data_IF_817580579349
#
_entry.id   IF_817580579349
#
_cell.length_a   1.000
_cell.length_b   1.000
_cell.length_c   1.000
_cell.angle_alpha   90.00
_cell.angle_beta   90.00
_cell.angle_gamma   90.00
#
_symmetry.space_group_name_H-M   'P 1'
#
loop_
_entity.id
_entity.type
_entity.pdbx_description
1 polymer ?
#
# COMPACT_ATOMS: atom_id res chain seq x y z
N UNK A 1 16.76 8.39 -25.94
CA UNK A 1 18.60 9.00 -26.26
C UNK A 1 19.69 8.63 -25.77
N UNK A 2 20.49 7.82 -26.12
CA UNK A 2 22.10 7.54 -25.82
C UNK A 2 22.46 8.65 -26.34
N UNK A 3 23.18 9.81 -25.70
CA UNK A 3 24.16 10.93 -25.72
C UNK A 3 25.36 10.00 -26.25
N UNK A 4 25.82 9.58 -27.23
CA UNK A 4 26.84 8.95 -27.39
C UNK A 4 28.10 9.33 -27.15
N UNK A 5 28.51 10.68 -26.58
CA UNK A 5 29.90 11.82 -26.48
C UNK A 5 29.59 12.43 -25.44
N UNK A 6 29.41 11.87 -24.81
CA UNK A 6 29.59 12.75 -23.63
C UNK A 6 30.58 13.66 -22.66
N UNK A 7 32.08 12.88 -23.42
CA UNK A 7 33.08 13.95 -22.84
C UNK A 7 33.67 14.82 -24.13
N UNK A 8 32.98 14.69 -24.88
CA UNK A 8 33.76 15.80 -26.63
C UNK A 8 32.62 17.18 -25.93
N UNK A 9 31.28 16.56 -25.74
CA UNK A 9 30.29 17.58 -25.45
C UNK A 9 30.71 18.41 -24.37
N UNK A 10 31.33 17.94 -22.68
CA UNK A 10 31.64 18.71 -21.57
C UNK A 10 33.03 19.09 -22.07
N UNK A 11 34.09 18.89 -22.88
CA UNK A 11 35.35 19.22 -23.40
C UNK A 11 35.01 20.77 -23.97
N UNK A 12 33.85 20.42 -24.76
CA UNK A 12 33.63 21.32 -25.95
C UNK A 12 32.91 23.04 -24.78
N UNK A 13 32.39 22.78 -23.58
CA UNK A 13 31.38 23.44 -22.90
C UNK A 13 32.66 24.46 -21.88
N UNK A 14 33.45 23.08 -21.76
CA UNK A 14 34.83 23.80 -20.51
C UNK A 14 35.49 24.89 -21.29
N UNK A 15 35.72 24.47 -22.45
CA UNK A 15 36.50 25.31 -23.78
C UNK A 15 35.79 26.37 -23.90
N UNK A 16 34.33 26.53 -24.25
CA UNK A 16 33.91 28.05 -24.86
C UNK A 16 33.72 28.68 -23.32
N UNK A 17 33.93 27.88 -21.87
CA UNK A 17 33.81 28.95 -21.08
C UNK A 17 35.00 29.54 -20.65
N UNK A 18 36.13 28.34 -20.87
CA UNK A 18 37.41 29.13 -20.49
C UNK A 18 37.65 30.00 -21.87
N UNK A 19 37.08 30.24 -23.20
CA UNK A 19 37.13 31.51 -23.80
C UNK A 19 36.16 33.03 -23.42
N UNK A 20 35.26 32.06 -23.14
CA UNK A 20 34.42 33.70 -22.23
C UNK A 20 35.31 34.26 -21.31
N UNK A 21 35.68 33.78 -20.30
CA UNK A 21 36.45 33.91 -18.62
C UNK A 21 38.00 34.60 -19.25
N UNK A 22 38.39 34.90 -20.61
CA UNK A 22 39.61 35.38 -20.91
C UNK A 22 39.31 36.88 -21.36
N UNK A 23 38.03 37.29 -21.69
CA UNK A 23 37.44 38.61 -21.85
C UNK A 23 37.46 39.72 -21.23
N UNK A 24 38.68 40.56 -21.21
CA UNK A 24 39.11 41.84 -20.45
C UNK A 24 37.81 43.10 -19.41
N UNK A 25 36.56 42.42 -20.44
CA UNK A 25 35.31 42.87 -19.67
C UNK A 25 34.55 41.93 -18.83
N UNK A 26 35.11 40.53 -18.28
CA UNK A 26 34.67 40.21 -17.50
C UNK A 26 35.21 39.83 -16.28
N UNK A 27 34.12 40.30 -15.13
CA UNK A 27 34.30 40.08 -13.83
C UNK A 27 34.91 38.78 -13.43
N UNK A 28 34.94 37.79 -14.61
CA UNK A 28 34.99 36.60 -14.29
C UNK A 28 36.74 35.77 -14.37
N UNK A 29 37.55 37.07 -14.62
CA UNK A 29 39.11 36.68 -14.53
C UNK A 29 39.49 35.90 -13.47
N UNK A 30 38.76 36.62 -12.14
CA UNK A 30 39.01 36.00 -10.89
C UNK A 30 38.25 34.59 -10.57
N UNK A 31 37.56 34.12 -11.50
CA UNK A 31 37.02 32.51 -11.08
C UNK A 31 38.20 31.68 -11.55
N UNK A 32 38.00 30.76 -10.72
CA UNK A 32 38.77 29.37 -11.25
C UNK A 32 38.04 28.14 -11.39
N UNK A 33 38.03 27.97 -12.51
CA UNK A 33 37.03 27.04 -13.45
C UNK A 33 37.21 25.90 -13.17
N UNK A 34 37.54 24.67 -12.48
CA UNK A 34 37.75 23.46 -11.82
C UNK A 34 36.50 22.47 -12.83
N UNK A 35 37.48 21.53 -14.16
CA UNK A 35 37.12 20.62 -15.27
C UNK A 35 36.76 19.44 -14.02
N UNK A 36 35.40 18.75 -13.97
CA UNK A 36 35.37 17.85 -13.29
C UNK A 36 35.02 16.68 -14.17
N UNK A 37 36.35 15.48 -14.13
CA UNK A 37 36.47 14.60 -14.69
C UNK A 37 35.95 13.56 -13.66
N UNK A 38 34.45 13.16 -13.91
CA UNK A 38 33.53 12.14 -13.26
C UNK A 38 33.25 11.61 -14.03
N UNK A 39 33.77 10.43 -13.44
CA UNK A 39 32.88 9.32 -14.49
C UNK A 39 31.05 9.30 -14.23
N UNK A 40 30.66 8.70 -15.54
CA UNK A 40 28.95 8.26 -15.46
C UNK A 40 27.95 8.12 -14.67
N UNK A 41 28.94 7.24 -14.22
CA UNK A 41 28.13 6.72 -13.05
C UNK A 41 28.16 6.75 -11.32
N UNK A 42 29.17 8.04 -11.15
CA UNK A 42 29.54 8.85 -10.24
C UNK A 42 28.45 10.31 -10.03
N UNK A 43 28.14 10.41 -11.41
CA UNK A 43 27.88 11.54 -11.95
C UNK A 43 26.20 11.48 -11.28
N UNK A 44 25.63 10.45 -12.38
CA UNK A 44 24.51 10.18 -12.14
C UNK A 44 23.74 10.01 -10.82
N UNK A 45 24.84 9.40 -9.65
CA UNK A 45 24.49 8.83 -7.90
C UNK A 45 24.42 10.62 -7.37
N UNK A 46 25.45 11.29 -7.88
CA UNK A 46 25.68 12.64 -7.19
C UNK A 46 23.96 13.24 -7.81
N UNK A 47 23.65 13.75 -8.99
CA UNK A 47 22.76 14.09 -9.68
C UNK A 47 21.31 14.02 -8.94
N UNK A 48 20.75 12.30 -8.54
CA UNK A 48 19.78 11.89 -7.87
C UNK A 48 19.74 12.35 -7.03
N UNK A 49 20.82 12.47 -5.92
CA UNK A 49 21.17 12.70 -4.24
C UNK A 49 20.50 14.29 -4.34
N UNK A 50 20.64 15.37 -4.85
CA UNK A 50 21.19 16.79 -5.41
C UNK A 50 19.36 17.34 -5.43
N UNK A 51 19.47 16.61 -6.91
CA UNK A 51 17.93 17.05 -7.45
C UNK A 51 16.92 16.74 -6.61
N UNK A 52 16.85 15.57 -5.94
CA UNK A 52 15.73 15.15 -5.18
C UNK A 52 16.12 15.86 -3.64
N UNK A 53 17.06 16.30 -2.86
CA UNK A 53 17.29 16.54 -1.92
C UNK A 53 16.63 18.66 -2.08
N UNK A 54 16.82 19.02 -3.28
CA UNK A 54 16.27 20.09 -3.68
C UNK A 54 15.19 20.30 -4.26
N UNK A 55 14.64 19.56 -5.05
CA UNK A 55 13.28 19.36 -5.37
C UNK A 55 12.05 18.98 -4.19
N UNK A 56 12.86 18.70 -3.04
CA UNK A 56 12.00 18.12 -1.73
C UNK A 56 11.20 19.17 -0.90
N UNK A 57 11.73 20.57 -1.00
CA UNK A 57 11.54 21.76 -0.45
C UNK A 57 10.05 22.30 -1.01
N UNK A 58 10.05 22.01 -2.07
CA UNK A 58 9.05 22.81 -3.59
C UNK A 58 8.22 21.23 -3.00
N UNK A 59 7.93 19.69 -2.93
CA UNK A 59 7.29 19.27 -2.65
C UNK A 59 6.61 19.46 -1.28
N UNK A 60 7.69 19.78 -0.21
CA UNK A 60 7.03 20.32 1.01
C UNK A 60 6.02 20.78 1.01
N UNK A 61 6.25 22.21 0.12
CA UNK A 61 5.36 23.31 0.13
C UNK A 61 3.86 22.84 -0.72
N UNK A 62 4.13 22.13 -1.73
CA UNK A 62 3.58 21.26 -1.96
C UNK A 62 2.11 19.62 -1.56
N UNK A 63 2.61 19.93 -0.09
CA UNK A 63 1.91 18.62 0.85
C UNK A 63 0.59 19.86 1.63
N UNK A 64 1.31 21.20 1.63
CA UNK A 64 0.44 22.32 2.46
C UNK A 64 -1.00 22.73 1.56
N UNK A 65 -1.29 22.53 0.56
CA UNK A 65 -2.28 22.80 -0.37
C UNK A 65 -3.36 21.16 -0.01
N UNK A 66 -4.07 21.93 0.41
CA UNK A 66 -5.53 21.02 0.85
C UNK A 66 -5.99 20.28 -1.05
N UNK A 67 -5.75 19.22 -0.94
CA UNK A 67 -6.98 18.55 -1.65
C UNK A 67 -5.75 18.26 -3.66
N UNK A 68 -4.22 18.73 -3.11
CA UNK A 68 -3.43 18.71 -4.61
C UNK A 68 -3.43 17.17 -5.04
N UNK A 69 -4.06 16.72 -5.74
CA UNK A 69 -3.93 15.68 -6.50
C UNK A 69 -2.76 14.86 -7.47
N UNK A 70 -1.53 15.81 -6.71
CA UNK A 70 -0.16 15.10 -7.53
C UNK A 70 0.50 14.62 -6.21
N UNK A 71 0.10 14.51 -4.85
CA UNK A 71 0.35 14.13 -3.16
C UNK A 71 0.74 13.11 -3.73
N UNK A 72 -0.27 12.08 -4.50
CA UNK A 72 -0.06 10.10 -4.62
C UNK A 72 1.55 10.30 -5.32
N UNK A 73 1.67 10.83 -6.80
CA UNK A 73 2.89 10.98 -7.32
C UNK A 73 3.80 11.89 -7.08
N UNK A 74 4.61 12.81 -6.09
CA UNK A 74 5.26 12.89 -5.02
C UNK A 74 5.57 12.03 -3.71
N UNK A 75 4.79 11.17 -3.41
CA UNK A 75 5.06 9.68 -2.49
C UNK A 75 5.32 9.02 -2.88
N UNK A 76 4.89 8.40 -4.20
CA UNK A 76 5.81 7.55 -4.89
C UNK A 76 7.57 7.95 -5.21
N UNK A 77 7.49 9.03 -5.80
CA UNK A 77 8.81 9.88 -5.65
C UNK A 77 9.58 9.71 -4.89
N UNK A 78 9.51 10.30 -3.12
CA UNK A 78 10.01 10.13 -2.10
C UNK A 78 10.68 8.36 -2.05
N UNK A 79 9.47 8.16 -2.38
CA UNK A 79 9.58 6.04 -1.72
C UNK A 79 10.47 5.78 -2.93
N UNK A 80 11.11 6.07 -3.54
CA UNK A 80 11.84 5.61 -5.22
C UNK A 80 12.85 6.32 -4.45
N UNK A 81 13.45 7.68 -4.14
CA UNK A 81 14.66 8.05 -3.97
C UNK A 81 14.96 7.83 -2.36
N UNK A 82 14.40 7.30 -1.78
CA UNK A 82 14.54 6.49 0.01
C UNK A 82 15.08 5.24 -0.73
N UNK A 83 14.31 4.40 -1.24
CA UNK A 83 15.11 2.91 -1.86
C UNK A 83 16.36 3.04 -2.61
N UNK A 84 16.42 4.19 -3.56
CA UNK A 84 18.11 4.54 -3.79
C UNK A 84 19.33 4.76 -3.43
N UNK A 85 19.03 5.67 -2.44
CA UNK A 85 19.61 6.13 -1.02
C UNK A 85 20.01 5.13 -0.35
N UNK A 86 19.13 3.79 0.31
CA UNK A 86 19.38 2.88 0.52
C UNK A 86 20.34 1.53 0.01
N UNK A 87 19.80 1.30 -1.24
CA UNK A 87 20.90 0.91 -2.65
C UNK A 87 22.57 1.36 -2.36
N UNK A 88 22.54 2.48 -2.56
CA UNK A 88 23.85 2.91 -2.45
C UNK A 88 24.72 3.65 -1.06
N UNK A 89 23.77 3.16 0.12
CA UNK A 89 24.07 3.70 1.14
C UNK A 89 25.88 2.51 1.45
N UNK A 90 25.88 1.71 1.24
CA UNK A 90 26.82 0.69 1.99
C UNK A 90 28.20 0.78 0.96
N UNK A 91 28.35 1.61 0.01
CA UNK A 91 29.39 2.43 -0.85
C UNK A 91 29.89 3.75 -0.63
N UNK A 92 29.08 4.21 0.46
CA UNK A 92 29.42 5.43 0.94
C UNK A 92 29.52 5.89 2.39
N UNK A 93 30.61 4.72 3.48
CA UNK A 93 30.72 4.99 4.49
C UNK A 93 31.31 6.12 5.42
N UNK A 94 32.13 6.69 5.02
CA UNK A 94 32.98 7.75 5.00
C UNK A 94 33.22 8.68 3.64
N UNK A 95 34.02 10.27 3.94
CA UNK A 95 34.30 11.08 2.82
C UNK A 95 35.22 10.74 2.02
N UNK A 96 36.24 9.43 2.29
CA UNK A 96 37.10 9.17 1.27
C UNK A 96 36.40 7.88 0.69
N UNK A 97 35.33 7.20 1.06
CA UNK A 97 34.69 5.44 0.48
C UNK A 97 34.09 5.95 -0.69
N UNK A 98 33.40 7.82 -1.23
CA UNK A 98 32.90 7.87 -2.29
C UNK A 98 32.87 9.33 -2.87
N UNK A 99 33.15 9.24 -3.92
CA UNK A 99 33.30 10.70 -4.76
C UNK A 99 31.62 11.46 -4.64
N UNK A 100 30.84 11.34 -3.82
CA UNK A 100 29.47 11.60 -4.03
C UNK A 100 29.46 11.78 -2.51
N UNK A 101 29.92 11.55 -1.71
CA UNK A 101 29.95 11.84 -0.26
C UNK A 101 28.77 13.50 0.59
N UNK A 102 29.31 14.33 -0.31
CA UNK A 102 28.55 15.70 0.19
C UNK A 102 27.20 15.37 -0.20
N UNK A 103 26.90 15.01 -1.14
CA UNK A 103 25.34 15.44 -1.90
C UNK A 103 24.67 14.01 -0.70
N UNK A 104 25.34 12.87 -0.54
CA UNK A 104 24.97 11.82 0.07
C UNK A 104 24.62 12.29 1.80
N UNK A 105 25.44 13.12 2.20
CA UNK A 105 25.56 13.57 3.51
C UNK A 105 24.41 14.27 3.85
N UNK A 106 24.23 15.36 2.65
CA UNK A 106 23.45 16.69 2.57
C UNK A 106 21.83 15.80 2.38
N UNK A 107 21.81 15.18 1.55
CA UNK A 107 20.58 13.73 1.56
C UNK A 107 20.27 13.45 3.18
N UNK A 108 21.57 12.31 3.63
CA UNK A 108 21.17 11.61 5.05
C UNK A 108 20.61 13.01 6.13
N UNK A 109 21.12 13.92 6.23
CA UNK A 109 20.87 14.65 7.08
C UNK A 109 19.64 15.84 6.82
N UNK A 110 18.87 15.71 5.93
CA UNK A 110 17.48 16.31 5.98
C UNK A 110 16.60 15.26 5.89
N UNK A 111 16.65 14.00 5.50
CA UNK A 111 15.95 12.96 5.61
C UNK A 111 15.77 12.26 6.67
N UNK A 112 17.05 12.07 7.27
CA UNK A 112 17.19 11.73 8.99
C UNK A 112 15.86 12.84 10.22
N UNK A 113 16.14 14.05 9.52
CA UNK A 113 15.36 15.39 10.22
C UNK A 113 13.91 14.37 10.64
N UNK A 114 13.70 14.03 12.00
CA UNK A 114 12.40 13.82 12.53
C UNK A 114 11.03 14.67 12.15
N UNK A 115 11.07 15.97 11.71
CA UNK A 115 9.91 16.63 11.18
C UNK A 115 10.27 16.64 9.84
N UNK A 116 11.00 16.66 8.73
CA UNK A 116 11.03 15.98 7.53
C UNK A 116 10.16 14.57 7.40
N UNK A 117 10.80 13.53 8.41
CA UNK A 117 9.96 12.08 8.20
C UNK A 117 8.46 12.01 8.54
N UNK A 118 8.26 13.02 9.59
CA UNK A 118 6.44 13.11 10.38
C UNK A 118 5.94 13.52 9.17
N UNK A 119 6.28 14.45 8.76
CA UNK A 119 5.22 15.33 7.57
C UNK A 119 5.24 13.85 6.44
N UNK A 120 6.51 13.15 5.93
CA UNK A 120 6.35 12.27 5.00
C UNK A 120 5.33 11.26 5.52
N UNK A 121 5.89 10.40 6.46
CA UNK A 121 4.62 9.50 7.02
C UNK A 121 3.13 9.71 6.89
N UNK A 122 2.85 11.26 7.79
CA UNK A 122 1.74 11.73 7.67
C UNK A 122 0.79 11.74 6.17
N UNK A 123 1.35 12.79 5.49
CA UNK A 123 0.45 13.01 4.23
C UNK A 123 0.95 12.06 3.13
N UNK A 124 1.56 11.00 3.21
CA UNK A 124 1.66 9.99 1.81
C UNK A 124 1.24 8.38 2.83
N UNK A 125 0.65 8.68 3.96
CA UNK A 125 0.48 7.25 4.61
C UNK A 125 1.68 6.37 4.80
N UNK A 126 2.43 6.55 4.90
CA UNK A 126 3.53 6.09 5.20
C UNK A 126 4.13 5.64 6.45
N UNK A 127 4.75 4.48 6.99
CA UNK A 127 5.56 3.56 8.10
C UNK A 127 7.13 3.53 7.27
N UNK A 128 7.87 3.13 8.26
CA UNK A 128 9.13 2.74 8.15
C UNK A 128 9.02 1.29 8.28
N UNK A 129 9.87 0.70 7.04
CA UNK A 129 11.02 -0.57 7.28
C UNK A 129 11.91 -1.22 7.02
N UNK A 130 12.25 -2.38 7.06
CA UNK A 130 13.44 -2.44 7.13
C UNK A 130 13.76 -2.40 5.22
N UNK A 131 14.78 -2.67 5.34
CA UNK A 131 15.89 -2.53 3.67
C UNK A 131 15.91 -3.64 3.14
N UNK A 132 15.63 -4.34 2.23
CA UNK A 132 15.96 -4.92 1.27
C UNK A 132 17.76 -5.24 0.97
N UNK A 133 18.29 -4.09 0.66
CA UNK A 133 19.58 -3.92 0.56
C UNK A 133 20.04 -2.72 1.79
N UNK A 134 21.61 -3.23 2.14
CA UNK A 134 21.74 -1.75 3.51
C UNK A 134 21.35 -2.12 4.50
N UNK A 135 22.39 -2.06 5.79
CA UNK A 135 21.95 -2.20 7.28
C UNK A 135 21.22 -1.34 7.44
N UNK A 136 20.21 -2.20 8.35
CA UNK A 136 19.21 -1.40 9.25
C UNK A 136 19.52 -0.85 10.24
N UNK A 137 21.03 -0.13 9.80
CA UNK A 137 21.57 1.18 11.10
C UNK A 137 20.05 1.78 11.42
N UNK A 138 19.88 2.05 12.97
CA UNK A 138 18.89 2.92 13.21
C UNK A 138 19.01 4.29 13.29
N UNK A 139 20.47 4.77 12.99
CA UNK A 139 20.91 6.05 12.60
C UNK A 139 20.75 6.53 10.80
N UNK A 140 19.87 5.72 10.00
CA UNK A 140 19.48 5.74 8.55
C UNK A 140 18.31 5.82 8.02
N UNK A 141 18.46 6.64 6.36
CA UNK A 141 17.29 7.05 6.03
C UNK A 141 16.30 5.92 6.02
N UNK A 142 15.17 5.66 6.35
CA UNK A 142 14.55 4.56 6.00
C UNK A 142 14.12 4.06 5.49
N UNK A 143 13.30 2.67 4.88
CA UNK A 143 12.91 2.17 3.63
C UNK A 143 11.24 2.99 3.79
N UNK A 144 10.71 3.06 2.83
CA UNK A 144 9.07 3.38 3.19
C UNK A 144 8.18 2.38 2.85
N UNK A 145 7.03 2.36 3.47
CA UNK A 145 5.93 1.11 3.11
C UNK A 145 5.10 1.82 3.29
N UNK A 146 3.79 1.60 2.59
CA UNK A 146 2.60 2.06 2.66
C UNK A 146 1.73 1.82 4.29
N UNK A 147 1.29 2.45 4.95
CA UNK A 147 0.00 2.29 5.85
C UNK A 147 -1.05 1.23 5.27
N UNK A 148 -1.34 -0.20 6.00
CA UNK A 148 -2.63 -0.71 5.34
C UNK A 148 -1.85 -2.17 5.84
N UNK A 149 -2.95 -3.19 5.83
CA UNK A 149 -2.88 -4.06 5.53
C UNK A 149 -1.80 -5.06 5.26
N UNK A 150 -0.41 -5.73 6.00
CA UNK A 150 0.42 -6.27 5.44
C UNK A 150 0.18 -8.15 4.78
N UNK A 151 -0.86 -8.47 4.87
CA UNK A 151 -1.73 -9.77 3.66
C UNK A 151 -2.25 -9.06 2.44
N UNK A 152 -2.96 -7.83 2.38
CA UNK A 152 -3.32 -7.01 1.14
C UNK A 152 -2.09 -6.95 -0.02
N UNK A 153 -1.32 -6.23 0.65
CA UNK A 153 -0.29 -5.98 -0.14
C UNK A 153 0.80 -6.97 -0.69
N UNK A 154 1.15 -7.95 -0.05
CA UNK A 154 1.38 -8.99 -0.33
C UNK A 154 0.46 -9.74 -1.61
N UNK A 155 -0.80 -9.70 -1.17
CA UNK A 155 -1.46 -10.23 -2.32
C UNK A 155 -1.65 -9.02 -3.96
N UNK A 156 -1.76 -8.03 -3.91
CA UNK A 156 -1.94 -6.88 -4.34
C UNK A 156 -1.09 -5.64 -4.58
N UNK A 157 0.00 -5.81 -3.62
CA UNK A 157 1.25 -4.58 -4.19
C UNK A 157 0.72 -3.37 -3.28
N UNK A 158 1.33 -2.35 -3.39
CA UNK A 158 1.24 -1.59 -2.85
C UNK A 158 0.94 0.06 -4.14
N UNK A 159 1.15 -0.30 -5.59
CA UNK A 159 0.67 0.38 -6.73
C UNK A 159 -0.57 0.01 -7.66
N UNK A 160 -1.40 0.98 -7.39
CA UNK A 160 -2.67 0.69 -8.13
C UNK A 160 -2.58 -0.13 -9.23
N UNK A 161 -1.83 -0.06 -10.24
CA UNK A 161 -1.86 -0.67 -11.07
C UNK A 161 -1.30 -2.06 -10.97
N UNK A 162 -0.86 -2.34 -10.08
CA UNK A 162 -0.43 -3.58 -9.76
C UNK A 162 -1.62 -3.76 -9.26
N UNK A 163 -2.38 -3.52 -7.99
CA UNK A 163 -3.55 -3.98 -7.74
C UNK A 163 -4.51 -4.21 -8.69
N UNK A 164 -4.67 -3.22 -9.69
CA UNK A 164 -5.82 -3.57 -10.88
C UNK A 164 -5.18 -5.17 -11.72
N UNK A 165 -4.26 -5.00 -11.93
CA UNK A 165 -3.43 -6.30 -12.82
C UNK A 165 -3.58 -7.75 -11.70
N UNK A 166 -3.40 -7.78 -10.55
CA UNK A 166 -3.79 -8.37 -9.48
C UNK A 166 -5.74 -8.98 -10.02
N UNK A 167 -5.91 -7.90 -9.75
CA UNK A 167 -7.52 -8.19 -9.36
C UNK A 167 -7.77 -8.45 -11.22
N UNK A 168 -7.48 -8.35 -11.71
CA UNK A 168 -7.96 -8.72 -13.28
C UNK A 168 -7.22 -9.76 -12.92
N UNK A 169 -6.33 -10.69 -13.18
CA UNK A 169 -5.60 -11.97 -13.49
C UNK A 169 -6.85 -12.86 -12.68
N UNK A 170 -6.85 -12.37 -11.11
CA UNK A 170 -7.63 -13.08 -10.25
C UNK A 170 -9.36 -13.29 -10.75
N UNK A 171 -10.11 -12.51 -11.49
CA UNK A 171 -10.81 -12.50 -11.90
C UNK A 171 -11.41 -13.49 -13.19
N UNK A 172 -9.97 -13.36 -14.00
CA UNK A 172 -9.84 -14.10 -15.03
C UNK A 172 -9.58 -15.79 -14.42
N UNK A 173 -8.90 -15.60 -13.46
CA UNK A 173 -8.80 -17.45 -13.56
C UNK A 173 -10.02 -17.78 -12.42
N UNK A 174 -10.36 -16.77 -11.69
CA UNK A 174 -11.96 -17.15 -10.62
C UNK A 174 -13.01 -17.68 -11.77
N UNK A 175 -13.35 -16.95 -12.62
CA UNK A 175 -14.34 -17.42 -13.79
C UNK A 175 -14.62 -18.80 -13.81
N UNK A 176 -13.84 -19.42 -15.01
CA UNK A 176 -13.50 -20.65 -15.15
C UNK A 176 -13.80 -21.78 -13.83
N UNK A 177 -13.23 -21.66 -12.39
CA UNK A 177 -13.09 -22.33 -11.18
C UNK A 177 -14.57 -22.29 -10.81
N UNK A 178 -15.45 -20.99 -10.43
CA UNK A 178 -16.67 -21.06 -10.22
C UNK A 178 -17.70 -21.62 -11.07
N UNK A 179 -17.17 -21.49 -12.56
CA UNK A 179 -18.50 -22.23 -13.00
C UNK A 179 -18.46 -23.58 -13.02
N UNK A 180 -16.96 -24.26 -13.04
CA UNK A 180 -17.08 -25.80 -12.74
C UNK A 180 -17.37 -26.01 -11.42
N UNK A 181 -17.05 -25.09 -10.28
CA UNK A 181 -17.60 -25.42 -9.19
C UNK A 181 -19.72 -25.39 -9.36
N UNK A 182 -19.98 -24.47 -9.82
CA UNK A 182 -21.27 -24.18 -9.68
C UNK A 182 -21.86 -25.46 -10.76
N UNK A 183 -20.92 -26.15 -11.78
CA UNK A 183 -21.59 -27.17 -12.78
C UNK A 183 -21.23 -28.82 -11.97
N UNK A 184 -20.34 -28.97 -11.18
CA UNK A 184 -19.98 -29.53 -9.87
C UNK A 184 -21.26 -30.01 -9.11
N UNK A 185 -21.65 -28.72 -8.44
CA UNK A 185 -22.40 -28.80 -7.58
C UNK A 185 -23.56 -28.91 -7.58
N UNK A 186 -24.44 -28.58 -8.91
CA UNK A 186 -25.39 -29.60 -9.55
C UNK A 186 -25.51 -30.65 -10.47
N UNK A 187 -24.32 -31.21 -10.42
CA UNK A 187 -24.39 -32.69 -10.99
C UNK A 187 -23.72 -33.53 -9.97
N UNK A 188 -23.05 -33.11 -8.93
CA UNK A 188 -22.12 -34.23 -7.66
C UNK A 188 -23.27 -34.52 -6.63
N UNK A 189 -23.44 -35.57 -6.49
CA UNK A 189 -23.93 -36.31 -5.37
C UNK A 189 -23.92 -35.00 -4.01
N UNK A 190 -23.12 -34.67 -3.80
CA UNK A 190 -23.19 -32.89 -3.05
C UNK A 190 -23.87 -32.04 -3.09
N UNK A 191 -24.46 -31.65 -3.99
CA UNK A 191 -25.39 -30.68 -4.27
C UNK A 191 -26.86 -30.99 -3.75
N UNK A 192 -27.23 -32.58 -4.27
CA UNK A 192 -28.29 -33.25 -4.64
C UNK A 192 -28.02 -33.38 -2.58
N UNK A 193 -27.57 -33.76 -1.76
CA UNK A 193 -27.44 -34.16 -0.66
C UNK A 193 -27.26 -33.45 0.03
N UNK A 194 -27.03 -31.66 -0.42
CA UNK A 194 -27.61 -30.50 0.73
C UNK A 194 -28.83 -29.86 0.17
N UNK A 195 -29.50 -30.08 -1.26
CA UNK A 195 -30.47 -30.04 -1.43
C UNK A 195 -31.56 -30.68 -0.59
N UNK A 196 -31.40 -32.06 -0.54
CA UNK A 196 -31.77 -32.87 0.58
C UNK A 196 -31.77 -32.55 1.86
N UNK A 197 -30.69 -32.22 2.98
CA UNK A 197 -30.80 -31.44 3.62
C UNK A 197 -31.91 -30.45 3.68
N UNK A 198 -31.50 -29.54 2.89
CA UNK A 198 -32.55 -28.75 3.03
C UNK A 198 -34.19 -28.59 3.15
N UNK A 199 -34.77 -29.53 2.38
CA UNK A 199 -36.17 -29.73 2.39
C UNK A 199 -36.26 -30.58 3.17
N UNK A 200 -35.23 -32.14 3.99
CA UNK A 200 -35.73 -32.11 5.05
C UNK A 200 -35.76 -31.32 6.63
N UNK A 201 -34.72 -30.07 6.54
CA UNK A 201 -34.95 -29.10 7.66
C UNK A 201 -36.50 -28.38 7.44
N UNK A 202 -36.78 -28.40 6.13
CA UNK A 202 -37.51 -27.46 5.99
C UNK A 202 -38.97 -28.61 6.10
N UNK A 203 -39.27 -29.52 6.28
CA UNK A 203 -40.08 -30.61 6.79
C UNK A 203 -40.26 -31.11 8.17
N UNK A 204 -39.11 -31.08 9.00
CA UNK A 204 -38.73 -31.30 10.24
C UNK A 204 -39.46 -29.75 10.97
N UNK A 205 -39.35 -28.60 10.61
CA UNK A 205 -39.48 -27.09 11.06
C UNK A 205 -41.57 -27.31 10.64
N UNK A 206 -42.18 -27.34 9.78
CA UNK A 206 -43.11 -27.50 9.23
C UNK A 206 -44.23 -28.91 10.50
N UNK A 207 -43.30 -30.03 10.59
CA UNK A 207 -43.79 -30.65 11.46
C UNK A 207 -43.54 -30.39 12.68
N UNK A 208 -42.91 -29.98 13.26
CA UNK A 208 -42.79 -29.24 14.97
C UNK A 208 -43.60 -28.49 15.35
N UNK A 209 -44.04 -27.45 14.35
CA UNK A 209 -44.99 -26.14 13.86
C UNK A 209 -46.71 -26.99 14.48
N UNK A 210 -46.61 -28.15 13.88
CA UNK A 210 -47.84 -28.74 13.95
C UNK A 210 -47.93 -29.79 15.26
N UNK A 211 -46.86 -30.14 15.59
CA UNK A 211 -47.11 -30.68 16.95
C UNK A 211 -47.21 -29.70 18.19
N UNK A 212 -46.48 -28.83 17.79
CA UNK A 212 -46.64 -27.86 18.92
C UNK A 212 -48.23 -27.18 19.15
N UNK A 213 -48.67 -27.03 17.75
CA UNK A 213 -50.30 -26.73 18.02
C UNK A 213 -51.25 -27.50 18.07
N UNK A 214 -51.02 -28.97 18.10
CA UNK A 214 -51.86 -30.26 18.51
C UNK A 214 -51.92 -30.13 20.02
N UNK A 215 -49.98 -29.95 20.29
CA UNK A 215 -50.29 -30.22 22.06
C UNK A 215 -51.07 -28.42 23.14
N UNK A 216 -50.76 -27.85 22.10
CA UNK A 216 -52.21 -26.38 22.67
C UNK A 216 -53.24 -26.47 22.78
N UNK A 217 -53.79 -26.97 21.41
CA UNK A 217 -55.26 -27.47 21.29
C UNK A 217 -55.57 -28.68 22.93
N UNK A 218 -54.70 -29.81 22.78
CA UNK A 218 -54.84 -30.89 23.66
C UNK A 218 -54.86 -30.01 25.16
N UNK A 219 -53.99 -29.19 25.65
CA UNK A 219 -54.09 -28.50 26.65
C UNK A 219 -54.96 -27.64 27.25
N UNK A 220 -55.73 -26.98 25.90
CA UNK A 220 -56.81 -25.90 26.14
C UNK A 220 -58.31 -27.18 26.45
N UNK A 221 -58.41 -27.98 25.61
CA UNK A 221 -59.47 -28.99 25.54
C UNK A 221 -59.49 -29.58 26.98
N UNK A 222 -58.21 -29.91 27.68
CA UNK A 222 -58.40 -30.41 29.04
C UNK A 222 -58.58 -29.06 30.40
N UNK A 223 -57.92 -28.09 30.05
CA UNK A 223 -58.65 -26.63 30.86
C UNK A 223 -60.04 -26.61 30.76
N UNK A 224 -60.64 -26.44 29.20
CA UNK A 224 -62.04 -26.15 29.53
C UNK A 224 -62.92 -27.40 30.06
N UNK A 225 -62.56 -28.98 29.98
CA UNK A 225 -63.02 -29.98 30.56
C UNK A 225 -63.14 -29.83 32.28
N UNK A 226 -62.07 -29.45 32.41
CA UNK A 226 -62.04 -29.37 34.24
C UNK A 226 -62.42 -27.76 34.58
N UNK A 227 -63.14 -27.03 33.99
CA UNK A 227 -63.51 -26.23 34.41
C UNK A 227 -64.90 -26.14 33.93
N UNK A 228 -65.83 -27.24 32.94
CA UNK A 228 -66.79 -27.52 32.92
C UNK A 228 -67.30 -28.34 33.91
N UNK A 229 -66.09 -29.49 34.68
CA UNK A 229 -67.07 -30.44 35.65
C UNK A 229 -66.85 -29.50 37.17
N UNK A 230 -66.15 -28.50 37.31
CA UNK A 230 -66.09 -27.55 38.37
C UNK A 230 -67.27 -27.15 38.67
N UNK A 231 -67.87 -26.66 37.35
CA UNK A 231 -68.95 -25.85 37.07
C UNK A 231 -70.50 -26.85 37.73
N UNK A 232 -70.26 -28.14 37.11
CA UNK A 232 -71.52 -28.92 37.13
C UNK A 232 -70.94 -29.39 38.54
N UNK A 233 -70.23 -29.77 39.53
CA UNK A 233 -70.33 -29.59 40.54
C UNK A 233 -70.71 -28.82 41.65
N UNK A 234 -70.74 -27.29 41.37
CA UNK A 234 -71.78 -26.41 41.67
C UNK A 234 -72.90 -26.45 41.73
N UNK A 235 -73.30 -26.79 40.91
CA UNK A 235 -75.08 -27.40 40.72
C UNK A 235 -75.80 -28.06 41.57
N UNK A 236 -75.21 -29.06 42.43
CA UNK A 236 -75.94 -29.94 43.29
C UNK A 236 -75.21 -30.16 44.32
N UNK A 237 -75.71 -28.73 45.14
CA UNK A 237 -75.75 -28.75 46.87
C UNK A 237 -77.74 -28.54 46.63
N UNK A 238 -77.91 -29.73 47.04
CA UNK A 238 -79.60 -29.40 47.14
C UNK A 238 -79.41 -29.38 48.70
N UNK A 239 -80.31 -28.21 48.70
CA UNK A 239 -80.65 -27.90 50.44
C UNK A 239 -82.10 -28.96 50.58
#
# INVERSE_FOLDING_TARGET
>A
LTISNVNTHIDRFYSALAIISISKRNLWKKCSFKKYTLKKSIFDKKKILYEFTEIYDHIKEEFSHENNSNVKTYCKHIKENFRYFNSINEECINQNSCDYYDEYKKFKEKFNNPEVLNLIYKKCNYTKTSCEQGSNAEDNVPCLRTKGNPFLFLIFGDDPEHIINVLLNFSLISAPILSLFVILFKFTPLGKSFNKLKQERKKSGHKKKEENIQEYMKNYAAYLDSEIKNRVHLGYHAT
#
